data_IF_497660587946
#
_entry.id   IF_497660587946
#
_cell.length_a   1.000
_cell.length_b   1.000
_cell.length_c   1.000
_cell.angle_alpha   90.00
_cell.angle_beta   90.00
_cell.angle_gamma   90.00
#
_symmetry.space_group_name_H-M   'P 1'
#
loop_
_entity.id
_entity.type
_entity.pdbx_description
1 polymer ?
#
# COMPACT_ATOMS: atom_id res chain seq x y z
N UNK A 1 -6.71 27.94 -6.98
CA UNK A 1 -6.78 26.33 -7.01
C UNK A 1 -7.66 25.86 -6.53
N UNK A 2 -8.94 25.20 -6.67
CA UNK A 2 -10.02 24.59 -6.18
C UNK A 2 -10.35 22.91 -6.38
N UNK A 3 -9.13 22.21 -5.32
CA UNK A 3 -9.66 20.75 -5.37
C UNK A 3 -11.05 20.19 -4.69
N UNK A 4 -11.38 19.12 -5.78
CA UNK A 4 -12.93 18.34 -4.85
C UNK A 4 -11.44 17.26 -4.56
N UNK A 5 -12.14 17.36 -3.03
CA UNK A 5 -11.55 15.65 -2.35
C UNK A 5 -13.04 14.75 -2.15
N UNK A 6 -12.83 13.49 -2.06
CA UNK A 6 -13.65 12.85 -1.36
C UNK A 6 -13.57 13.23 0.00
N UNK A 7 -14.99 12.69 0.30
CA UNK A 7 -15.81 12.89 1.42
C UNK A 7 -14.51 12.21 2.63
N UNK A 8 -13.79 11.31 2.52
CA UNK A 8 -12.74 10.50 3.38
C UNK A 8 -11.51 11.05 3.47
N UNK A 9 -11.47 12.28 2.78
CA UNK A 9 -10.05 12.97 2.58
C UNK A 9 -10.56 13.96 3.20
N UNK A 10 -11.53 14.72 3.21
CA UNK A 10 -11.57 16.16 3.50
C UNK A 10 -12.39 15.77 5.16
N UNK A 11 -12.65 14.81 5.28
CA UNK A 11 -12.36 14.69 7.04
C UNK A 11 -11.19 14.23 7.49
N UNK A 12 -9.85 13.84 6.84
CA UNK A 12 -8.69 13.48 7.84
C UNK A 12 -7.95 15.24 6.99
N UNK A 13 -8.44 16.05 6.32
CA UNK A 13 -7.55 17.12 6.00
C UNK A 13 -8.53 18.00 7.77
N UNK A 14 -9.61 17.81 7.28
CA UNK A 14 -10.33 18.50 8.89
C UNK A 14 -9.41 18.63 9.93
N UNK A 15 -9.17 17.33 10.17
CA UNK A 15 -8.85 15.85 11.52
C UNK A 15 -7.80 16.52 11.40
N UNK A 16 -6.62 16.72 10.73
CA UNK A 16 -5.10 17.46 10.81
C UNK A 16 -5.10 19.24 11.32
N UNK A 17 -5.72 19.79 10.87
CA UNK A 17 -6.47 21.24 10.69
C UNK A 17 -6.58 21.30 12.64
N UNK A 18 -7.74 20.69 12.68
CA UNK A 18 -8.29 20.54 13.91
C UNK A 18 -7.01 20.08 15.59
N UNK A 19 -6.40 19.35 15.03
CA UNK A 19 -5.34 18.85 15.71
C UNK A 19 -4.37 20.13 16.22
N UNK A 20 -4.16 21.35 15.62
CA UNK A 20 -3.32 22.63 15.84
C UNK A 20 -1.87 22.55 15.23
N UNK A 21 -1.73 21.66 14.61
CA UNK A 21 -0.32 21.58 13.87
C UNK A 21 -0.34 21.98 12.35
N UNK A 22 -1.67 22.45 11.78
CA UNK A 22 -1.66 23.18 10.46
C UNK A 22 -2.84 24.26 10.84
N UNK A 23 -2.42 25.16 10.36
CA UNK A 23 -3.16 26.58 10.33
C UNK A 23 -4.84 26.16 9.35
N UNK A 24 -4.56 25.70 8.40
CA UNK A 24 -5.53 25.68 7.05
C UNK A 24 -5.34 24.38 6.18
N UNK A 25 -5.94 23.93 5.45
CA UNK A 25 -6.00 22.53 4.47
C UNK A 25 -5.47 22.60 3.43
N UNK A 26 -5.28 24.08 3.60
CA UNK A 26 -4.24 23.66 1.96
C UNK A 26 -2.49 23.55 2.79
N UNK A 27 -1.88 24.11 3.68
CA UNK A 27 -0.90 23.42 4.55
C UNK A 27 -1.12 21.88 4.81
N UNK A 28 -1.96 21.32 5.49
CA UNK A 28 -2.36 19.94 4.94
C UNK A 28 -1.46 19.53 3.83
N UNK A 29 -2.21 19.79 2.58
CA UNK A 29 -2.21 19.23 1.34
C UNK A 29 -0.67 19.65 1.32
N UNK A 30 -0.11 20.64 0.96
CA UNK A 30 1.65 21.20 0.30
C UNK A 30 2.10 20.33 0.82
N UNK A 31 2.25 19.92 2.79
CA UNK A 31 2.93 18.98 3.42
C UNK A 31 2.73 17.59 3.11
N UNK A 32 1.42 16.68 2.84
CA UNK A 32 1.67 15.57 2.38
C UNK A 32 2.26 15.33 0.74
N UNK A 33 1.50 16.13 0.05
CA UNK A 33 2.66 16.29 -1.43
C UNK A 33 4.09 16.13 -1.22
N UNK A 34 4.51 17.01 -0.39
CA UNK A 34 5.96 17.39 -0.06
C UNK A 34 6.81 15.76 0.76
N UNK A 35 5.86 15.44 1.27
CA UNK A 35 6.17 14.37 2.16
C UNK A 35 5.89 12.88 1.15
N UNK A 36 4.96 12.94 0.21
CA UNK A 36 5.00 12.00 -1.12
C UNK A 36 6.21 11.68 -1.97
N UNK A 37 6.69 13.06 -2.37
CA UNK A 37 7.50 13.26 -3.27
C UNK A 37 9.01 12.87 -2.85
N UNK A 38 9.50 13.34 -1.50
CA UNK A 38 10.57 12.68 -0.69
C UNK A 38 10.82 11.36 -0.12
N UNK A 39 9.55 10.87 -0.29
CA UNK A 39 9.30 9.35 0.32
C UNK A 39 8.82 8.33 -0.72
N UNK A 40 8.14 8.74 -1.94
CA UNK A 40 7.74 7.91 -2.94
C UNK A 40 8.89 6.51 -3.00
N UNK A 41 9.86 7.28 -3.25
CA UNK A 41 11.39 5.98 -3.72
C UNK A 41 11.13 5.08 -2.66
N UNK A 42 11.59 5.32 -1.25
CA UNK A 42 11.82 4.68 0.03
C UNK A 42 10.24 3.79 0.20
N UNK A 43 8.98 4.34 0.18
CA UNK A 43 8.10 3.70 0.17
C UNK A 43 7.85 2.08 -0.89
N UNK A 44 8.67 2.55 -1.81
CA UNK A 44 9.01 1.77 -3.24
C UNK A 44 9.84 0.58 -2.56
N UNK A 45 10.82 0.83 -2.48
CA UNK A 45 12.12 0.00 -1.72
C UNK A 45 11.27 -0.69 -0.27
N UNK A 46 10.08 -0.28 0.53
CA UNK A 46 10.05 -1.25 1.57
C UNK A 46 9.08 -2.14 0.82
N UNK A 47 7.86 -1.77 0.12
CA UNK A 47 7.13 -2.77 -0.59
C UNK A 47 7.88 -3.92 -1.62
N UNK A 48 9.45 -3.73 -2.24
CA UNK A 48 9.89 -4.70 -3.14
C UNK A 48 10.79 -5.54 -1.82
N UNK A 49 11.28 -5.18 -0.59
CA UNK A 49 11.60 -5.75 0.46
C UNK A 49 10.74 -6.77 1.03
N UNK A 50 9.88 -6.09 1.63
CA UNK A 50 8.37 -7.66 1.71
C UNK A 50 8.29 -8.04 0.71
N UNK A 51 8.23 -7.84 -0.89
CA UNK A 51 7.89 -8.68 -1.67
C UNK A 51 8.67 -10.19 -1.54
N UNK A 52 10.26 -9.53 -1.71
CA UNK A 52 11.59 -10.29 -1.99
C UNK A 52 11.00 -11.29 -1.23
N UNK A 53 11.13 -10.98 0.56
CA UNK A 53 11.07 -11.95 1.40
C UNK A 53 9.62 -12.72 1.20
N UNK A 54 8.78 -12.32 1.25
CA UNK A 54 7.43 -13.09 0.93
C UNK A 54 7.82 -14.39 -0.05
N UNK A 55 8.43 -13.96 -1.12
CA UNK A 55 8.71 -14.80 -2.06
C UNK A 55 10.42 -15.32 -2.12
N UNK A 56 10.83 -14.80 -0.96
CA UNK A 56 11.89 -15.75 -0.81
C UNK A 56 11.51 -17.53 -0.23
N UNK A 57 10.34 -17.77 0.20
CA UNK A 57 9.57 -18.57 0.83
C UNK A 57 9.37 -19.80 -0.65
N UNK A 58 8.45 -19.10 -1.24
CA UNK A 58 8.66 -19.93 -2.60
C UNK A 58 9.60 -20.58 -3.62
N UNK A 59 10.50 -19.23 -3.19
CA UNK A 59 11.95 -19.65 -4.72
C UNK A 59 12.60 -20.97 -3.66
N UNK A 60 12.50 -20.95 -2.25
CA UNK A 60 13.23 -21.61 -1.72
C UNK A 60 12.65 -23.20 -2.08
N UNK A 61 11.55 -23.23 -1.86
CA UNK A 61 10.51 -24.50 -2.09
C UNK A 61 10.57 -24.76 -3.53
N UNK A 62 10.59 -23.65 -4.57
CA UNK A 62 11.14 -24.56 -6.18
C UNK A 62 12.71 -24.53 -6.13
N UNK A 63 13.26 -24.58 -5.54
CA UNK A 63 14.56 -24.78 -5.96
C UNK A 63 15.19 -26.26 -5.30
N UNK A 64 14.00 -26.85 -4.54
CA UNK A 64 14.20 -28.11 -3.63
C UNK A 64 13.11 -29.10 -4.66
N UNK A 65 12.47 -28.41 -5.69
CA UNK A 65 11.73 -29.23 -5.97
C UNK A 65 10.23 -29.58 -5.85
N UNK A 66 9.98 -28.48 -4.50
CA UNK A 66 8.76 -28.48 -3.67
C UNK A 66 7.72 -27.89 -4.17
N UNK A 67 6.62 -28.42 -5.28
CA UNK A 67 5.57 -27.79 -5.82
C UNK A 67 4.22 -29.10 -5.31
N UNK A 68 2.90 -28.06 -5.25
CA UNK A 68 1.77 -28.82 -5.82
C UNK A 68 1.29 -29.27 -6.78
N UNK A 69 0.59 -30.02 -6.75
CA UNK A 69 0.55 -31.19 -8.17
C UNK A 69 -1.01 -29.89 -8.69
N UNK A 70 -1.93 -29.50 -7.88
CA UNK A 70 -2.52 -28.72 -8.56
C UNK A 70 -2.82 -27.85 -9.11
N UNK A 71 -3.15 -27.59 -10.50
CA UNK A 71 -2.99 -26.01 -11.03
C UNK A 71 -3.71 -25.37 -10.82
N UNK A 72 -3.18 -23.72 -10.54
CA UNK A 72 -4.09 -22.51 -10.22
C UNK A 72 -5.42 -22.49 -10.44
N UNK A 73 -6.20 -23.21 -11.20
CA UNK A 73 -7.16 -23.40 -11.49
C UNK A 73 -8.26 -24.05 -10.67
N UNK A 74 -7.58 -25.31 -9.89
CA UNK A 74 -8.41 -26.22 -9.45
C UNK A 74 -8.34 -25.37 -7.62
N UNK A 75 -6.95 -24.70 -6.87
CA UNK A 75 -6.95 -23.63 -6.26
C UNK A 75 -7.89 -23.09 -6.38
N UNK A 76 -8.24 -22.03 -7.23
CA UNK A 76 -9.13 -20.48 -7.36
C UNK A 76 -10.72 -21.54 -7.55
N UNK A 77 -10.91 -23.12 -7.69
CA UNK A 77 -12.43 -23.84 -7.22
C UNK A 77 -11.99 -24.13 -5.98
N UNK A 78 -11.54 -24.62 -5.54
CA UNK A 78 -11.10 -24.72 -4.11
C UNK A 78 -11.75 -24.15 -3.36
N UNK A 79 -10.95 -22.58 -3.13
CA UNK A 79 -11.07 -21.03 -2.34
C UNK A 79 -12.63 -20.86 -2.68
N UNK A 80 -12.94 -20.71 -3.96
CA UNK A 80 -14.22 -20.30 -4.05
C UNK A 80 -15.51 -21.19 -3.24
N UNK A 81 -15.23 -22.08 -3.09
CA UNK A 81 -15.91 -23.52 -2.15
C UNK A 81 -15.90 -23.32 -0.59
N UNK A 82 -14.81 -22.93 -0.39
CA UNK A 82 -14.88 -22.39 0.97
C UNK A 82 -15.31 -21.23 1.74
#
# INVERSE_FOLDING_TARGET
>A
MHISLTPELEVKVKERVASGYYNNASEVIRDALRFWESNEEFVQQIKLEILKKRLAIGAKQSEQGKFIKESVTDIIKEAKNA
#
